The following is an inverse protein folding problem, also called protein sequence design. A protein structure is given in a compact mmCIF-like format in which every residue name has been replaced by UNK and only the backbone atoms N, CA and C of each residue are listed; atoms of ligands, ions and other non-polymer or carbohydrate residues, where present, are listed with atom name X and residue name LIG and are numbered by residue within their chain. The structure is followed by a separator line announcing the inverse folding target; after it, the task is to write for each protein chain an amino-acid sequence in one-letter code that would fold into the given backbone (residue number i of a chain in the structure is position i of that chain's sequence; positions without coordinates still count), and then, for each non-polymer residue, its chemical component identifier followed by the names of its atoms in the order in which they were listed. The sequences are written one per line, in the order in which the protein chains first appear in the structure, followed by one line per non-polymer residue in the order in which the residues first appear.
data_IF_188435449177
#
_entry.id   IF_188435449177
#
_cell.length_a   1.000
_cell.length_b   1.000
_cell.length_c   1.000
_cell.angle_alpha   90.00
_cell.angle_beta   90.00
_cell.angle_gamma   90.00
#
_symmetry.space_group_name_H-M   'P 1'
#
loop_
_entity.id
_entity.type
_entity.pdbx_description
1 polymer ?
#
# COMPACT_ATOMS: atom_id res chain seq x y z
N UNK A 1 -57.52 -35.16 4.63
CA UNK A 1 -56.66 -33.87 5.02
C UNK A 1 -55.53 -34.02 3.46
N UNK A 2 -55.37 -33.09 2.43
CA UNK A 2 -54.75 -32.91 2.04
C UNK A 2 -54.10 -31.87 2.00
N UNK A 3 -53.01 -31.01 2.25
CA UNK A 3 -52.59 -29.79 2.25
C UNK A 3 -51.74 -29.67 1.11
N UNK A 4 -52.54 -28.93 0.22
CA UNK A 4 -51.96 -28.39 -0.89
C UNK A 4 -51.32 -27.03 -0.74
N UNK A 5 -49.33 -27.52 -0.40
CA UNK A 5 -48.19 -26.10 -0.57
C UNK A 5 -48.35 -25.96 -1.54
N UNK A 6 -48.48 -24.39 -1.79
CA UNK A 6 -47.71 -23.78 -2.47
C UNK A 6 -46.33 -23.54 -2.36
N UNK A 7 -45.53 -24.44 -3.72
CA UNK A 7 -43.87 -23.84 -3.89
C UNK A 7 -43.82 -22.70 -4.39
N UNK A 8 -43.36 -21.69 -3.45
CA UNK A 8 -43.02 -20.37 -4.37
C UNK A 8 -42.00 -20.48 -4.50
N UNK A 9 -41.55 -20.13 -6.24
CA UNK A 9 -40.46 -20.15 -6.95
C UNK A 9 -39.46 -18.78 -6.10
N UNK A 10 -38.38 -19.17 -5.78
CA UNK A 10 -37.60 -18.39 -5.03
C UNK A 10 -36.54 -18.33 -6.33
N UNK A 11 -36.93 -17.57 -7.26
CA UNK A 11 -35.61 -16.61 -7.83
C UNK A 11 -35.06 -15.82 -7.07
N UNK A 12 -33.99 -16.36 -6.27
CA UNK A 12 -32.88 -15.63 -5.95
C UNK A 12 -32.45 -15.04 -7.04
N UNK A 13 -32.79 -13.82 -7.44
CA UNK A 13 -31.89 -12.76 -7.89
C UNK A 13 -30.51 -12.55 -7.78
N UNK A 14 -29.51 -13.31 -8.76
CA UNK A 14 -28.26 -12.87 -8.24
C UNK A 14 -28.22 -11.55 -8.83
N UNK A 15 -28.27 -10.74 -6.88
CA UNK A 15 -27.71 -9.34 -6.91
C UNK A 15 -26.14 -9.08 -7.30
N UNK A 16 -25.98 -9.27 -8.75
CA UNK A 16 -24.91 -8.36 -9.53
C UNK A 16 -23.71 -8.23 -8.65
N UNK A 17 -22.82 -8.85 -8.37
CA UNK A 17 -21.66 -8.98 -8.33
C UNK A 17 -20.86 -8.14 -9.10
N UNK A 18 -21.75 -7.26 -9.76
CA UNK A 18 -21.00 -5.73 -10.02
C UNK A 18 -20.87 -4.55 -8.99
N UNK A 19 -20.42 -4.65 -7.83
CA UNK A 19 -19.95 -4.32 -7.13
C UNK A 19 -18.28 -4.17 -7.74
N UNK A 20 -18.04 -3.38 -8.97
CA UNK A 20 -16.98 -2.80 -9.57
C UNK A 20 -16.18 -2.41 -8.91
N UNK A 21 -15.03 -2.97 -7.91
CA UNK A 21 -14.86 -2.45 -6.49
C UNK A 21 -13.89 -0.69 -6.99
N UNK A 22 -14.49 0.22 -7.29
CA UNK A 22 -14.23 0.96 -7.44
C UNK A 22 -12.69 1.98 -7.06
N UNK A 23 -11.15 1.96 -7.61
CA UNK A 23 -10.36 1.93 -6.77
C UNK A 23 -9.78 3.61 -6.72
N UNK A 24 -10.91 4.53 -7.24
CA UNK A 24 -11.12 5.86 -6.47
C UNK A 24 -11.11 5.93 -4.84
N UNK A 25 -10.77 4.72 -4.24
CA UNK A 25 -10.37 5.05 -2.64
C UNK A 25 -8.76 4.97 -2.39
N UNK A 26 -7.75 4.31 -2.96
CA UNK A 26 -6.89 4.78 -3.63
C UNK A 26 -6.29 6.69 -3.12
N UNK A 27 -5.31 6.91 -2.46
CA UNK A 27 -5.17 7.99 -2.39
C UNK A 27 -4.29 8.60 -3.10
N UNK A 28 -4.41 9.87 -3.58
CA UNK A 28 -3.70 10.27 -4.64
C UNK A 28 -2.09 10.38 -4.68
N UNK A 29 -2.20 10.89 -3.37
CA UNK A 29 -0.67 11.02 -3.05
C UNK A 29 0.03 10.10 -3.20
N UNK A 30 -0.16 8.93 -2.39
CA UNK A 30 0.46 7.40 -2.75
C UNK A 30 0.48 6.92 -3.93
N UNK A 31 -0.19 7.05 -4.53
CA UNK A 31 -0.12 6.60 -5.93
C UNK A 31 0.97 7.53 -6.72
N UNK A 32 1.23 8.36 -6.25
CA UNK A 32 1.71 9.39 -7.33
C UNK A 32 3.22 9.02 -6.52
N UNK A 33 3.29 8.49 -5.22
CA UNK A 33 4.45 8.20 -5.00
C UNK A 33 5.11 6.98 -5.25
N UNK A 34 4.35 6.06 -5.70
CA UNK A 34 4.33 4.64 -5.87
C UNK A 34 4.74 4.72 -7.15
N UNK A 35 4.53 6.01 -8.60
CA UNK A 35 4.41 6.07 -9.86
C UNK A 35 5.78 6.34 -9.71
N UNK A 36 6.41 7.85 -9.17
CA UNK A 36 7.70 7.51 -9.17
C UNK A 36 8.63 6.85 -8.77
N UNK A 37 8.32 6.03 -7.62
CA UNK A 37 9.12 5.17 -7.42
C UNK A 37 9.59 4.06 -8.54
N UNK A 38 8.65 3.37 -9.20
CA UNK A 38 8.56 2.78 -10.59
C UNK A 38 9.41 3.14 -11.50
N UNK A 39 9.02 4.55 -11.76
CA UNK A 39 9.83 5.11 -13.31
C UNK A 39 10.93 5.07 -12.64
N UNK A 40 11.44 5.75 -11.64
CA UNK A 40 12.69 6.06 -11.55
C UNK A 40 13.55 4.83 -11.68
N UNK A 41 12.75 3.27 -11.14
CA UNK A 41 13.58 2.44 -11.03
C UNK A 41 13.81 1.68 -12.73
N UNK A 42 12.40 2.06 -13.52
CA UNK A 42 12.76 1.72 -14.81
C UNK A 42 13.31 2.55 -16.17
N UNK A 43 13.51 3.77 -15.39
CA UNK A 43 14.27 4.67 -16.19
C UNK A 43 15.79 3.86 -16.70
N UNK A 44 16.63 3.78 -15.41
CA UNK A 44 17.50 3.01 -14.74
C UNK A 44 17.31 1.10 -15.60
N UNK A 45 16.53 0.75 -15.23
CA UNK A 45 16.64 -0.64 -16.09
C UNK A 45 15.69 -1.18 -16.90
N UNK A 46 14.97 -0.12 -17.55
CA UNK A 46 14.60 -0.58 -18.93
C UNK A 46 12.63 -0.66 -18.90
N UNK A 47 11.85 0.04 -19.22
CA UNK A 47 10.56 -0.64 -18.93
C UNK A 47 9.58 -1.61 -19.69
N UNK A 48 10.51 -1.85 -20.65
CA UNK A 48 10.11 -3.60 -21.51
C UNK A 48 10.07 -4.50 -20.67
N UNK A 49 10.66 -4.80 -19.35
CA UNK A 49 10.25 -5.79 -18.22
C UNK A 49 9.14 -5.75 -17.38
N UNK A 50 8.93 -4.53 -17.54
CA UNK A 50 7.53 -4.49 -16.64
C UNK A 50 5.87 -5.25 -16.87
N UNK A 51 5.54 -5.08 -17.91
CA UNK A 51 4.39 -6.29 -18.49
C UNK A 51 4.89 -7.38 -17.86
N UNK A 52 6.26 -7.77 -18.18
CA UNK A 52 6.54 -9.32 -18.21
C UNK A 52 6.29 -9.64 -16.31
N UNK A 53 7.07 -8.88 -15.70
CA UNK A 53 6.88 -8.93 -14.38
C UNK A 53 5.40 -9.22 -13.52
N UNK A 54 4.41 -8.16 -14.08
CA UNK A 54 2.83 -8.05 -13.84
C UNK A 54 2.21 -9.52 -13.76
N UNK A 55 2.95 -10.32 -15.25
CA UNK A 55 2.27 -11.74 -15.24
C UNK A 55 3.00 -12.74 -14.41
N UNK A 56 4.56 -12.70 -14.12
CA UNK A 56 5.51 -13.45 -13.32
C UNK A 56 4.76 -13.34 -11.56
N UNK A 57 4.20 -12.06 -11.00
CA UNK A 57 3.77 -11.55 -10.18
C UNK A 57 2.45 -11.84 -9.92
N UNK A 58 1.45 -12.98 -11.19
CA UNK A 58 0.22 -13.08 -11.23
C UNK A 58 -0.52 -12.14 -10.62
N UNK A 59 -0.32 -10.78 -11.22
CA UNK A 59 -1.43 -9.86 -11.37
C UNK A 59 -2.80 -9.74 -12.09
N UNK A 60 -2.48 -10.71 -13.35
CA UNK A 60 -3.37 -10.96 -14.35
C UNK A 60 -5.00 -11.53 -13.68
N UNK A 61 -5.14 -11.81 -12.77
CA UNK A 61 -6.56 -11.86 -12.55
C UNK A 61 -7.19 -10.93 -11.59
N UNK A 62 -6.18 -10.41 -11.25
CA UNK A 62 -6.55 -8.80 -10.30
C UNK A 62 -6.70 -7.70 -11.02
N UNK A 63 -6.24 -7.80 -12.49
CA UNK A 63 -5.44 -6.57 -13.81
C UNK A 63 -7.46 -7.25 -14.21
N UNK A 64 -7.64 -8.40 -14.34
CA UNK A 64 -8.82 -8.54 -15.43
C UNK A 64 -10.36 -8.44 -14.50
N UNK A 65 -10.05 -8.13 -13.15
CA UNK A 65 -11.42 -8.38 -12.59
C UNK A 65 -11.65 -6.69 -11.97
N UNK A 66 -10.84 -5.46 -12.62
CA UNK A 66 -11.16 -4.81 -11.90
C UNK A 66 -11.22 -3.76 -12.94
N UNK A 67 -12.65 -3.84 -13.67
CA UNK A 67 -12.90 -2.13 -15.19
C UNK A 67 -11.73 -1.02 -15.37
N UNK A 68 -11.17 -0.12 -14.56
CA UNK A 68 -10.57 0.72 -14.83
C UNK A 68 -9.03 0.17 -15.34
N UNK A 69 -8.26 -1.36 -14.24
CA UNK A 69 -7.25 -1.64 -14.64
C UNK A 69 -7.10 -2.20 -16.38
N UNK A 70 -8.41 -3.24 -16.46
CA UNK A 70 -8.59 -3.67 -17.65
C UNK A 70 -8.46 -3.17 -19.14
N UNK A 71 -9.31 -1.67 -18.62
CA UNK A 71 -9.29 -0.73 -19.53
C UNK A 71 -7.76 -0.02 -19.86
N UNK A 72 -7.20 -0.08 -18.93
CA UNK A 72 -5.96 0.82 -19.26
C UNK A 72 -4.98 -0.61 -19.33
N UNK A 73 -5.11 -1.74 -19.27
CA UNK A 73 -4.27 -2.93 -19.76
C UNK A 73 -4.53 -2.78 -21.64
N UNK A 74 -5.91 -3.03 -22.01
CA UNK A 74 -6.41 -2.88 -23.24
C UNK A 74 -5.85 -1.49 -23.97
N UNK A 75 -5.71 -0.69 -23.28
CA UNK A 75 -5.31 0.75 -24.13
C UNK A 75 -3.51 0.49 -24.29
N UNK A 76 -2.88 -0.01 -22.87
CA UNK A 76 -1.37 -0.44 -23.44
C UNK A 76 -1.04 -1.00 -24.21
N UNK A 77 -1.95 -2.43 -24.57
CA UNK A 77 -1.75 -2.85 -24.98
C UNK A 77 -1.76 -3.13 -26.85
N UNK A 78 -2.49 -2.24 -27.10
CA UNK A 78 -3.46 -1.60 -28.27
C UNK A 78 -2.70 -0.64 -29.18
N UNK A 79 -2.14 0.18 -28.28
CA UNK A 79 -1.61 1.50 -28.60
C UNK A 79 -0.19 1.10 -29.23
N UNK A 80 -0.06 2.35 -30.38
CA UNK A 80 1.33 1.76 -31.53
C UNK A 80 2.55 2.41 -30.74
N UNK A 81 2.51 3.79 -29.40
CA UNK A 81 3.31 4.14 -29.27
C UNK A 81 3.86 3.13 -27.55
N UNK A 82 5.28 2.74 -28.11
CA UNK A 82 5.67 2.07 -26.39
C UNK A 82 6.26 3.06 -25.25
N UNK A 83 6.01 4.45 -26.06
CA UNK A 83 5.61 5.42 -24.22
C UNK A 83 4.29 5.62 -23.94
N UNK A 84 3.40 5.11 -24.70
CA UNK A 84 2.09 5.17 -24.11
C UNK A 84 1.72 3.57 -23.41
N UNK A 85 2.64 2.56 -24.15
CA UNK A 85 2.14 1.70 -23.61
C UNK A 85 2.95 1.78 -21.89
N UNK A 86 4.16 2.02 -21.82
CA UNK A 86 4.65 1.75 -20.86
C UNK A 86 4.08 2.67 -19.63
N UNK A 87 3.83 4.11 -20.25
CA UNK A 87 2.70 4.83 -19.06
C UNK A 87 2.29 4.27 -18.33
N UNK A 88 0.71 2.82 -19.53
CA UNK A 88 -0.20 2.17 -19.11
C UNK A 88 0.17 1.04 -18.19
N UNK A 89 1.44 0.15 -18.21
CA UNK A 89 1.57 -0.58 -17.56
C UNK A 89 2.87 -0.03 -15.80
N UNK A 90 2.96 1.47 -16.22
CA UNK A 90 3.67 2.20 -15.25
C UNK A 90 2.08 2.46 -14.16
N UNK A 91 1.02 2.71 -14.74
CA UNK A 91 -0.36 2.99 -13.94
C UNK A 91 -1.02 1.83 -13.23
N UNK A 92 -1.16 0.36 -14.07
CA UNK A 92 -1.24 -0.49 -13.55
C UNK A 92 -0.25 -1.13 -12.40
N UNK A 93 0.64 -1.15 -12.45
CA UNK A 93 1.68 -1.54 -11.50
C UNK A 93 1.67 -0.57 -9.73
N UNK A 94 1.95 1.17 -10.47
CA UNK A 94 1.58 1.49 -9.27
C UNK A 94 0.18 1.46 -8.38
N UNK A 95 -1.07 1.67 -9.27
CA UNK A 95 -2.26 0.89 -8.55
C UNK A 95 -1.86 0.17 -7.66
N UNK A 96 -1.50 -1.09 -8.14
CA UNK A 96 -1.08 -2.32 -7.68
C UNK A 96 -0.69 -2.50 -6.47
N UNK A 97 0.57 -1.22 -6.59
CA UNK A 97 1.47 -1.35 -5.54
C UNK A 97 0.86 -0.88 -3.98
N UNK A 98 0.20 0.63 -5.02
CA UNK A 98 -0.60 1.57 -3.77
C UNK A 98 -1.36 0.62 -2.86
N UNK A 99 -2.24 -0.67 -3.28
CA UNK A 99 -3.05 -1.42 -2.82
C UNK A 99 -2.30 -2.27 -1.69
N UNK A 100 -1.13 -2.80 -2.11
CA UNK A 100 0.02 -3.59 -1.35
C UNK A 100 0.36 -2.63 -0.21
N UNK A 101 0.69 -1.46 -0.50
CA UNK A 101 1.08 -0.85 0.87
C UNK A 101 -0.13 -0.50 1.60
N UNK A 102 -1.07 -0.04 1.33
CA UNK A 102 -2.39 0.20 2.52
C UNK A 102 -2.73 -0.91 2.92
N UNK A 103 -2.54 -2.37 2.73
CA UNK A 103 -2.86 -3.49 2.90
C UNK A 103 -1.78 -4.16 3.77
N UNK A 104 -0.91 -3.89 4.14
CA UNK A 104 0.50 -3.89 4.75
C UNK A 104 0.91 -2.81 5.87
N UNK A 105 -0.40 -1.88 6.05
CA UNK A 105 0.19 -1.19 6.42
C UNK A 105 1.79 -0.60 6.80
N UNK A 106 2.27 -0.54 5.38
CA UNK A 106 3.65 0.09 5.12
C UNK A 106 3.60 1.72 5.83
N UNK A 107 4.55 2.13 6.20
CA UNK A 107 4.81 3.53 6.91
C UNK A 107 3.74 4.31 7.35
N UNK A 108 3.11 3.74 7.76
CA UNK A 108 1.57 4.35 8.66
C UNK A 108 0.93 4.41 7.55
N UNK A 109 0.52 4.32 6.62
CA UNK A 109 -0.78 4.42 5.26
C UNK A 109 -1.84 4.55 6.15
N UNK A 110 -2.06 3.04 6.34
CA UNK A 110 -3.54 2.33 7.04
C UNK A 110 -3.68 3.23 8.17
N UNK A 111 -2.94 3.52 8.82
CA UNK A 111 -3.36 4.26 10.07
C UNK A 111 -4.21 5.64 10.02
N UNK A 112 -3.63 6.33 8.75
CA UNK A 112 -3.94 7.66 8.26
C UNK A 112 -5.45 7.59 7.48
N UNK A 113 -5.17 6.45 6.45
CA UNK A 113 -6.77 5.39 5.84
C UNK A 113 -6.98 4.32 6.45
N UNK A 114 -7.67 4.68 7.29
CA UNK A 114 -7.88 2.96 7.94
C UNK A 114 -9.18 2.47 6.74
N UNK A 115 -9.87 3.47 6.87
CA UNK A 115 -11.22 2.38 5.09
C UNK A 115 -10.29 2.09 4.24
N UNK A 116 -9.52 3.05 4.09
CA UNK A 116 -9.09 2.23 2.41
C UNK A 116 -7.85 1.31 2.09
N UNK A 117 -7.29 1.15 3.73
CA UNK A 117 -6.77 -0.36 3.97
C UNK A 117 -7.29 -1.14 4.56
N UNK A 118 -8.62 -1.60 4.81
CA UNK A 118 -9.74 -2.55 5.01
C UNK A 118 -10.13 -2.48 3.72
N UNK A 119 -10.41 -1.46 2.52
CA UNK A 119 -10.56 -1.92 0.71
C UNK A 119 -9.94 -2.44 0.43
N UNK A 120 -8.39 -1.72 0.43
CA UNK A 120 -7.51 -2.91 -0.24
C UNK A 120 -6.96 -4.29 0.41
N UNK A 121 -7.37 -4.86 1.75
CA UNK A 121 -6.92 -5.68 2.14
C UNK A 121 -8.08 -6.57 1.52
N UNK A 122 -9.30 -5.83 1.60
CA UNK A 122 -10.54 -7.38 0.81
C UNK A 122 -9.99 -7.26 -0.63
N UNK A 123 -9.88 -6.35 -1.55
CA UNK A 123 -9.47 -6.19 -2.72
C UNK A 123 -8.54 -7.37 -2.88
N UNK A 124 -6.97 -7.77 -2.14
CA UNK A 124 -6.07 -8.13 -2.78
C UNK A 124 -6.70 -9.72 -1.92
N UNK A 125 -7.25 -9.97 -0.89
CA UNK A 125 -8.13 -11.18 -0.67
C UNK A 125 -8.90 -12.17 -1.61
N UNK A 126 -9.36 -10.88 -2.18
CA UNK A 126 -10.40 -11.92 -3.36
C UNK A 126 -9.79 -12.15 -4.57
N UNK A 127 -8.77 -11.63 -5.09
CA UNK A 127 -8.14 -11.48 -5.98
C UNK A 127 -6.42 -12.80 -6.04
N UNK A 128 -5.82 -12.45 -4.91
CA UNK A 128 -3.98 -12.98 -4.36
C UNK A 128 -4.80 -14.31 -4.13
N UNK A 129 -3.79 -15.39 -4.78
CA UNK A 129 -3.59 -16.29 -3.94
C UNK A 129 -2.34 -16.46 -2.87
N UNK A 130 -2.85 -15.02 -1.83
CA UNK A 130 -2.23 -15.90 -0.55
C UNK A 130 -1.94 -13.82 -0.12
N UNK A 131 -1.07 -14.25 1.60
CA UNK A 131 -1.22 -12.50 2.10
C UNK A 131 0.30 -12.26 1.44
N UNK A 132 1.03 -12.82 -0.07
CA UNK A 132 2.38 -11.97 -0.60
C UNK A 132 2.32 -11.01 -1.39
N UNK A 133 2.99 -10.29 -1.64
CA UNK A 133 3.04 -8.85 -1.93
C UNK A 133 4.11 -8.24 -2.43
N UNK A 134 3.71 -9.06 -3.94
CA UNK A 134 5.17 -9.41 -4.77
C UNK A 134 5.91 -7.62 -5.36
N UNK A 135 5.06 -6.69 -5.71
CA UNK A 135 5.25 -5.95 -5.68
C UNK A 135 6.38 -5.26 -4.69
N UNK A 136 5.52 -5.29 -3.99
CA UNK A 136 6.22 -4.72 -2.50
C UNK A 136 7.40 -5.08 -2.28
N UNK A 137 7.18 -6.53 -2.52
CA UNK A 137 9.10 -7.41 -2.35
C UNK A 137 9.65 -7.12 -3.06
N UNK A 138 9.51 -6.64 -4.78
CA UNK A 138 10.04 -6.01 -5.53
C UNK A 138 10.96 -4.90 -5.42
N UNK A 139 9.92 -4.04 -5.12
CA UNK A 139 10.31 -2.15 -5.09
C UNK A 139 10.45 -1.89 -3.35
N UNK A 140 10.37 -2.23 -3.03
CA UNK A 140 10.70 -1.67 -1.37
C UNK A 140 11.74 -2.34 -0.34
N UNK A 141 11.46 -4.10 -1.18
CA UNK A 141 12.64 -4.88 0.09
C UNK A 141 13.31 -5.68 -0.88
N UNK A 142 14.32 -5.25 -2.21
CA UNK A 142 15.29 -5.91 -2.81
C UNK A 142 15.88 -7.15 -1.90
N UNK A 143 16.22 -8.16 -2.35
CA UNK A 143 16.75 -8.88 -1.35
C UNK A 143 18.16 -8.57 -1.18
N UNK A 144 18.63 -7.54 -1.79
CA UNK A 144 20.43 -7.19 -0.64
C UNK A 144 20.18 -5.93 -0.14
N UNK A 145 19.27 -5.47 0.41
CA UNK A 145 18.64 -4.48 1.21
C UNK A 145 17.23 -3.76 1.46
N UNK A 146 16.99 -3.41 2.84
CA UNK A 146 15.89 -2.37 2.85
C UNK A 146 16.52 -1.36 2.53
N UNK A 147 15.46 -1.06 1.38
CA UNK A 147 16.50 0.57 0.98
C UNK A 147 15.34 1.84 1.98
N UNK A 148 16.31 2.18 2.96
CA UNK A 148 15.63 3.57 3.77
C UNK A 148 15.03 4.73 3.25
N UNK A 149 15.96 4.82 1.53
CA UNK A 149 15.12 5.62 0.61
C UNK A 149 13.83 5.66 0.48
N UNK A 150 13.69 4.08 0.19
CA UNK A 150 12.34 4.12 -0.31
C UNK A 150 11.14 4.01 0.77
N UNK A 151 11.56 4.06 2.11
CA UNK A 151 10.41 4.48 3.18
C UNK A 151 10.19 5.52 3.56
N UNK A 152 11.63 6.65 2.81
CA UNK A 152 11.42 7.89 3.07
C UNK A 152 10.18 8.29 1.68
N UNK A 153 10.75 8.32 0.74
CA UNK A 153 9.93 8.30 -0.61
C UNK A 153 8.56 8.19 -0.48
N UNK A 154 8.09 7.22 0.09
CA UNK A 154 6.77 6.62 0.47
C UNK A 154 6.03 7.01 1.50
N UNK A 155 6.84 7.32 2.52
CA UNK A 155 6.36 8.03 3.93
C UNK A 155 5.25 8.93 2.99
N UNK A 156 3.73 8.88 4.21
CA UNK A 156 3.16 9.67 4.08
C UNK A 156 3.31 11.67 4.14
N UNK A 157 3.43 12.13 3.22
CA UNK A 157 3.73 13.86 3.23
C UNK A 157 3.49 13.94 4.62
N UNK A 158 4.03 14.45 5.34
CA UNK A 158 4.52 14.94 6.76
C UNK A 158 2.68 16.49 6.88
N UNK A 159 1.89 15.78 6.93
CA UNK A 159 0.60 16.96 6.93
C UNK A 159 1.11 17.65 8.48
N UNK A 160 1.57 18.74 8.41
CA UNK A 160 1.87 19.62 9.06
C UNK A 160 0.10 19.94 9.24
N UNK A 161 -0.86 19.70 10.56
CA UNK A 161 -2.32 20.12 10.60
C UNK A 161 -2.21 21.27 10.68
N UNK A 162 -2.28 22.04 9.83
CA UNK A 162 -2.84 23.73 9.83
C UNK A 162 -4.33 23.58 9.66
N UNK A 163 -4.70 23.30 10.65
CA UNK A 163 -5.66 23.71 11.67
C UNK A 163 -5.83 23.08 13.09
N UNK A 164 -5.66 24.04 13.90
CA UNK A 164 -5.72 24.18 14.79
C UNK A 164 -4.58 24.89 16.01
N UNK A 165 -4.83 26.60 15.54
CA UNK A 165 -4.14 27.37 16.53
C UNK A 165 -4.91 26.90 18.29
N UNK A 166 -4.67 26.13 18.89
CA UNK A 166 -5.36 26.50 20.28
C UNK A 166 -5.49 24.92 21.32
N UNK A 167 -4.55 24.06 21.22
CA UNK A 167 -4.38 22.96 21.90
C UNK A 167 -3.46 22.14 22.68
N UNK A 168 -2.11 22.66 22.06
CA UNK A 168 -0.77 22.28 22.43
C UNK A 168 -0.15 23.39 23.48
N UNK A 169 -0.37 24.20 23.95
CA UNK A 169 0.23 25.19 24.88
C UNK A 169 0.05 24.86 26.33
N UNK A 170 -0.24 22.76 26.42
CA UNK A 170 -0.11 22.23 27.96
C UNK A 170 0.81 21.13 27.04
N UNK A 171 1.76 20.72 26.95
CA UNK A 171 2.56 19.96 27.43
C UNK A 171 4.12 19.82 27.16
N UNK A 172 5.21 20.90 27.73
CA UNK A 172 6.30 20.62 27.91
C UNK A 172 5.96 19.25 28.94
N UNK A 173 7.25 17.93 27.97
CA UNK A 173 7.87 17.15 29.07
C UNK A 173 8.67 17.58 29.71
N UNK A 174 9.08 18.50 31.36
CA UNK A 174 9.60 18.84 31.93
C UNK A 174 11.33 17.83 31.68
N UNK A 175 12.02 17.66 30.96
CA UNK A 175 13.58 17.11 30.69
C UNK A 175 14.38 17.06 31.79
N UNK A 176 13.83 16.43 33.40
CA UNK A 176 14.45 16.78 34.71
C UNK A 176 14.68 15.56 35.09
N UNK A 177 13.95 14.27 34.50
CA UNK A 177 14.34 12.96 34.40
C UNK A 177 14.78 12.19 33.88
N UNK A 178 15.24 12.58 32.84
CA UNK A 178 16.54 12.07 31.84
C UNK A 178 17.76 12.42 31.73
N UNK A 179 18.16 13.57 32.85
CA UNK A 179 19.10 13.65 33.33
C UNK A 179 19.39 13.21 34.67
N UNK A 180 18.44 12.78 35.53
CA UNK A 180 18.36 11.66 36.37
C UNK A 180 18.67 10.05 36.72
N UNK A 181 18.39 9.79 35.33
CA UNK A 181 18.60 8.77 34.41
C UNK A 181 20.30 8.35 34.23
N UNK A 182 20.68 9.41 33.58
CA UNK A 182 21.47 9.19 33.28
C UNK A 182 22.96 9.12 34.56
N UNK A 183 22.46 9.95 35.50
CA UNK A 183 23.45 10.24 36.69
C UNK A 183 23.14 8.87 37.25
N UNK A 184 22.21 8.28 37.70
CA UNK A 184 22.14 6.68 37.93
C UNK A 184 23.13 5.97 37.53
N UNK A 185 23.29 6.06 36.30
CA UNK A 185 24.07 5.11 35.18
C UNK A 185 25.36 5.14 35.18
N UNK A 186 25.95 6.34 35.44
CA UNK A 186 27.39 6.51 35.78
C UNK A 186 27.50 6.33 36.94
N UNK A 187 27.06 6.52 38.22
CA UNK A 187 27.46 6.14 39.71
C UNK A 187 27.36 4.63 39.94
N UNK A 188 26.65 3.77 39.08
CA UNK A 188 26.83 2.54 38.80
C UNK A 188 28.04 1.83 38.65
N UNK A 189 28.32 2.51 37.49
CA UNK A 189 29.72 2.25 36.79
C UNK A 189 30.77 2.54 37.45
N UNK A 190 31.03 3.82 38.18
CA UNK A 190 32.05 4.06 39.22
C UNK A 190 32.24 2.99 40.52
N UNK A 191 31.37 2.29 40.97
CA UNK A 191 30.74 1.48 42.07
C UNK A 191 31.63 -0.01 41.78
N UNK A 192 31.41 0.05 40.48
CA UNK A 192 31.89 -1.25 40.16
C UNK A 192 33.75 -1.51 39.78
N UNK A 193 34.46 -0.54 39.74
CA UNK A 193 35.25 -0.21 39.49
C UNK A 193 36.70 0.32 40.67
N UNK A 194 36.31 0.11 41.87
CA UNK A 194 36.79 0.25 43.07
C UNK A 194 37.19 -0.88 43.72
N UNK A 195 36.25 -1.88 43.75
CA UNK A 195 36.43 -3.84 43.97
C UNK A 195 37.30 -4.84 43.31
N UNK A 196 38.35 -4.23 42.88
CA UNK A 196 39.58 -5.27 42.34
C UNK A 196 40.50 -5.04 43.06
#
# INVERSE_FOLDING_TARGET
MEAVTHAARVTGSPLRDDIATDLAFLPGTLTGQCRSLIESYHEVHGFASLPNMLWQFRMGPLIERHKELRQVLRKASTTRSAKKANEGFVQIASTILALEILASSFAGWNAIYPVAGEAARDVLQRNAHGSHMPLMDFYLYPPKQISAAAIATLAPPASRSHDEPGLYHASRPELSGERRALQYASMVLDSVDLRS
#
